data_IF_632711524053
#
_entry.id   IF_632711524053
#
_cell.length_a   1.000
_cell.length_b   1.000
_cell.length_c   1.000
_cell.angle_alpha   90.00
_cell.angle_beta   90.00
_cell.angle_gamma   90.00
#
_symmetry.space_group_name_H-M   'P 1'
#
loop_
_entity.id
_entity.type
_entity.pdbx_description
1 polymer ?
#
# COMPACT_ATOMS: atom_id res chain seq x y z
N UNK A 1 5.54 -4.61 -10.67
CA UNK A 1 4.25 -5.03 -9.77
C UNK A 1 3.35 -5.21 -11.13
N UNK A 2 2.36 -6.07 -10.94
CA UNK A 2 0.95 -6.27 -12.29
C UNK A 2 -0.13 -5.45 -12.15
N UNK A 3 -0.49 -4.54 -12.83
CA UNK A 3 -2.12 -3.94 -12.45
C UNK A 3 -2.96 -5.06 -11.87
N UNK A 4 -3.90 -4.28 -10.94
CA UNK A 4 -5.04 -4.74 -10.11
C UNK A 4 -5.94 -4.88 -10.66
N UNK A 5 -7.07 -5.48 -11.27
CA UNK A 5 -8.30 -4.95 -11.22
C UNK A 5 -9.15 -4.71 -10.58
N UNK A 6 -9.22 -3.58 -9.36
CA UNK A 6 -9.64 -3.23 -8.21
C UNK A 6 -10.61 -1.76 -8.36
N UNK A 7 -11.71 -1.79 -7.01
CA UNK A 7 -12.23 -0.45 -6.84
C UNK A 7 -11.50 -0.16 -5.41
N UNK A 8 -11.25 -0.83 -4.81
CA UNK A 8 -10.37 -0.84 -3.50
C UNK A 8 -9.01 0.13 -3.61
N UNK A 9 -9.39 1.50 -4.00
CA UNK A 9 -7.90 2.41 -3.93
C UNK A 9 -8.37 3.46 -2.86
N UNK A 10 -9.25 3.99 -2.12
CA UNK A 10 -8.77 4.96 -1.32
C UNK A 10 -8.26 4.34 -0.13
N UNK A 11 -7.26 5.81 0.13
CA UNK A 11 -5.98 5.91 1.02
C UNK A 11 -5.13 5.42 0.14
N UNK A 12 -4.69 5.08 -0.82
CA UNK A 12 -3.42 4.69 -1.56
C UNK A 12 -2.40 5.09 -1.87
N UNK A 13 -2.24 6.55 -1.86
CA UNK A 13 -1.39 7.31 -1.68
C UNK A 13 -0.92 7.98 -0.12
N UNK A 14 -1.66 7.78 0.80
CA UNK A 14 -1.72 7.90 2.02
C UNK A 14 -0.63 6.96 2.80
N UNK A 15 -1.05 5.45 2.11
CA UNK A 15 -0.23 4.14 2.74
C UNK A 15 0.98 4.34 1.96
N UNK A 16 1.22 4.49 0.80
CA UNK A 16 2.56 4.97 0.37
C UNK A 16 3.67 5.47 0.76
N UNK A 17 3.30 6.48 1.00
CA UNK A 17 3.75 7.71 1.96
C UNK A 17 4.07 7.51 3.34
N UNK A 18 3.09 6.64 4.01
CA UNK A 18 3.31 6.01 5.47
C UNK A 18 4.22 4.84 5.69
N UNK A 19 4.34 4.08 4.51
CA UNK A 19 5.17 3.03 4.16
C UNK A 19 6.58 3.50 3.69
N UNK A 20 6.68 4.22 2.48
CA UNK A 20 7.75 4.89 2.81
C UNK A 20 8.81 5.03 4.16
N UNK A 21 7.78 6.94 4.81
CA UNK A 21 8.45 7.13 6.15
C UNK A 21 8.70 6.05 7.15
N UNK A 22 8.14 4.53 6.86
CA UNK A 22 8.17 4.18 8.24
C UNK A 22 9.42 3.19 7.66
N UNK A 23 9.73 2.88 6.61
CA UNK A 23 10.99 1.81 6.31
C UNK A 23 12.48 3.26 6.09
N UNK A 24 12.37 4.48 5.43
CA UNK A 24 13.45 5.10 6.18
C UNK A 24 13.60 5.48 7.79
N UNK A 25 12.52 5.23 8.50
CA UNK A 25 12.69 5.45 9.64
C UNK A 25 13.35 3.58 10.54
N UNK A 26 13.49 2.90 9.81
CA UNK A 26 14.01 2.30 10.21
C UNK A 26 15.85 1.76 9.40
N UNK A 27 15.91 2.93 8.86
CA UNK A 27 17.29 3.24 8.72
C UNK A 27 17.61 3.05 7.05
N UNK A 28 16.45 2.00 6.34
CA UNK A 28 16.30 1.64 4.59
C UNK A 28 17.00 2.94 4.30
N UNK A 29 17.37 2.90 2.80
CA UNK A 29 17.58 3.97 1.87
C UNK A 29 16.71 4.23 1.11
N UNK A 30 16.41 5.12 0.35
CA UNK A 30 15.36 6.19 -0.30
C UNK A 30 14.71 4.92 -1.46
N UNK A 31 15.64 4.32 -2.02
CA UNK A 31 15.36 3.65 -3.33
C UNK A 31 14.70 2.30 -2.58
N UNK A 32 15.19 1.86 -1.68
CA UNK A 32 14.76 0.18 -1.23
C UNK A 32 13.41 0.43 -0.31
N UNK A 33 12.95 1.50 0.20
CA UNK A 33 11.84 1.78 1.00
C UNK A 33 11.23 2.19 0.25
N UNK A 34 11.05 3.15 -1.10
CA UNK A 34 10.07 3.07 -2.01
C UNK A 34 9.70 1.91 -2.62
N UNK A 35 10.74 1.25 -2.91
CA UNK A 35 10.13 -0.25 -3.40
C UNK A 35 9.89 -0.72 -2.75
N UNK A 36 9.80 -1.31 -1.35
CA UNK A 36 9.02 -1.80 -0.23
C UNK A 36 7.75 -1.26 0.02
N UNK A 37 7.85 0.26 0.00
CA UNK A 37 6.67 0.40 0.24
C UNK A 37 5.67 0.48 -0.95
N UNK A 38 6.05 0.22 -2.34
CA UNK A 38 5.11 0.05 -3.56
C UNK A 38 4.74 -1.37 -3.20
N UNK A 39 5.86 -2.22 -2.87
CA UNK A 39 5.48 -4.08 -2.62
C UNK A 39 4.18 -3.74 -1.65
N UNK A 40 4.70 -2.97 -0.56
CA UNK A 40 3.30 -3.29 0.76
C UNK A 40 2.55 -2.87 0.63
N UNK A 41 1.96 -1.63 -0.15
CA UNK A 41 0.91 -1.42 -0.91
C UNK A 41 -0.01 -1.77 -1.85
N UNK A 42 0.96 -2.81 -3.05
CA UNK A 42 0.10 -3.69 -4.08
C UNK A 42 -0.36 -5.06 -3.55
N UNK A 43 0.42 -5.21 -2.11
CA UNK A 43 0.00 -6.51 -1.38
C UNK A 43 -1.26 -6.02 -0.54
N UNK A 44 -1.39 -4.95 -0.10
CA UNK A 44 -2.35 -4.58 0.82
C UNK A 44 -4.03 -4.36 0.03
N UNK A 45 -3.75 -3.97 -1.44
CA UNK A 45 -4.78 -3.76 -2.13
C UNK A 45 -5.41 -4.73 -2.66
N UNK A 46 -4.40 -5.90 -3.36
CA UNK A 46 -4.39 -7.56 -3.63
C UNK A 46 -5.59 -8.02 -2.42
N UNK A 47 -5.24 -8.05 -1.29
CA UNK A 47 -5.76 -8.28 0.17
C UNK A 47 -6.91 -7.49 0.60
N UNK A 48 -7.31 -6.44 -0.53
CA UNK A 48 -8.57 -5.62 0.52
C UNK A 48 -9.63 -6.25 0.86
N UNK A 49 -10.50 -5.94 1.75
CA UNK A 49 -11.86 -6.07 2.37
C UNK A 49 -12.98 -6.08 1.67
N UNK A 50 -12.74 -5.20 0.71
CA UNK A 50 -14.48 -5.16 0.15
C UNK A 50 -15.27 -4.41 0.48
N UNK A 51 -14.56 -3.16 1.73
CA UNK A 51 -15.93 -2.39 2.38
C UNK A 51 -16.21 -0.92 1.50
N UNK A 52 -17.44 -1.17 1.85
CA UNK A 52 -18.02 0.15 1.67
C UNK A 52 -18.64 -0.09 0.04
N UNK A 53 -19.46 0.94 -0.63
CA UNK A 53 -20.42 0.80 -1.86
C UNK A 53 -19.88 1.65 -3.26
N UNK A 54 -18.46 2.26 -2.81
CA UNK A 54 -17.76 2.97 -3.38
C UNK A 54 -16.37 2.38 -3.78
N UNK A 55 -14.92 3.44 -3.50
CA UNK A 55 -13.77 3.20 -3.24
C UNK A 55 -13.37 2.80 -2.10
N UNK A 56 -13.23 1.52 -2.03
CA UNK A 56 -13.30 0.56 -0.72
C UNK A 56 -11.45 0.89 -0.33
N UNK A 57 -11.46 1.20 1.34
CA UNK A 57 -10.14 1.03 1.74
C UNK A 57 -9.09 -0.42 1.52
N UNK A 58 -7.75 0.32 1.37
CA UNK A 58 -6.96 -0.91 1.27
C UNK A 58 -6.47 -1.79 2.52
N UNK A 59 -6.22 -2.79 2.32
CA UNK A 59 -5.65 -4.10 3.98
C UNK A 59 -4.44 -3.78 4.54
N UNK A 60 -4.71 -2.49 5.19
CA UNK A 60 -3.28 -2.56 6.18
C UNK A 60 -2.68 -3.60 7.02
N UNK A 61 -3.21 -4.54 7.42
CA UNK A 61 -2.58 -6.02 8.26
C UNK A 61 -1.85 -7.14 7.19
N UNK A 62 -1.74 -6.34 5.79
CA UNK A 62 -0.86 -7.73 4.48
C UNK A 62 0.51 -7.80 5.32
N UNK A 63 1.04 -8.80 5.19
CA UNK A 63 2.25 -8.95 5.92
C UNK A 63 2.81 -9.30 4.57
#
# INVERSE_FOLDING_TARGET
>A
NRRIATTNTHGTGCTLSAAITAELAKGTDLRTACARAVEFVHRAIEAAPGLGSGHGPLNHFVR
#
